data_IF_564056302429
#
_entry.id   IF_564056302429
#
_cell.length_a   1.000
_cell.length_b   1.000
_cell.length_c   1.000
_cell.angle_alpha   90.00
_cell.angle_beta   90.00
_cell.angle_gamma   90.00
#
_symmetry.space_group_name_H-M   'P 1'
#
loop_
_entity.id
_entity.type
_entity.pdbx_description
1 polymer ?
#
# COMPACT_ATOMS: atom_id res chain seq x y z
N UNK A 1 10.75 -15.53 -20.77
CA UNK A 1 10.06 -14.49 -20.65
C UNK A 1 9.16 -14.97 -19.18
N UNK A 2 8.40 -13.88 -18.79
CA UNK A 2 7.42 -14.48 -17.74
C UNK A 2 6.19 -13.92 -17.99
N UNK A 3 5.13 -14.75 -17.89
CA UNK A 3 3.95 -14.96 -18.31
C UNK A 3 2.93 -14.14 -17.64
N UNK A 4 1.88 -13.24 -18.34
CA UNK A 4 1.03 -12.82 -17.23
C UNK A 4 -0.06 -12.82 -17.69
N UNK A 5 -1.19 -12.89 -16.65
CA UNK A 5 -2.53 -12.87 -16.66
C UNK A 5 -3.46 -11.69 -17.09
N UNK A 6 -3.94 -11.01 -18.17
CA UNK A 6 -4.59 -9.94 -17.95
C UNK A 6 -5.61 -10.40 -17.33
N UNK A 7 -6.50 -9.59 -16.54
CA UNK A 7 -7.65 -9.68 -16.06
C UNK A 7 -8.60 -8.34 -16.81
N UNK A 8 -9.00 -8.29 -17.75
CA UNK A 8 -9.55 -7.23 -18.19
C UNK A 8 -11.17 -7.01 -17.24
N UNK A 9 -11.32 -5.54 -17.23
CA UNK A 9 -12.83 -5.25 -16.35
C UNK A 9 -13.93 -4.92 -17.59
N UNK A 10 -14.97 -4.73 -17.34
CA UNK A 10 -15.96 -3.91 -17.77
C UNK A 10 -16.22 -2.77 -17.69
N UNK A 11 -15.60 -1.89 -19.13
CA UNK A 11 -15.50 -0.01 -18.22
C UNK A 11 -16.24 0.33 -17.67
N UNK A 12 -16.43 0.66 -16.23
CA UNK A 12 -17.32 1.08 -15.75
C UNK A 12 -17.91 2.93 -15.89
N UNK A 13 -17.79 3.18 -16.67
CA UNK A 13 -18.34 4.77 -16.77
C UNK A 13 -19.10 5.03 -17.16
N UNK A 14 -20.20 6.04 -17.02
CA UNK A 14 -21.41 6.28 -17.43
C UNK A 14 -21.40 6.59 -18.96
N UNK A 15 -22.50 5.59 -19.51
CA UNK A 15 -23.12 5.98 -20.76
C UNK A 15 -24.35 6.77 -20.81
N UNK A 16 -24.53 7.91 -20.93
CA UNK A 16 -25.61 8.68 -20.86
C UNK A 16 -26.82 8.14 -20.88
N UNK A 17 -27.43 7.19 -21.06
CA UNK A 17 -28.91 6.61 -20.96
C UNK A 17 -29.22 5.05 -20.85
N UNK A 18 -28.52 4.94 -20.04
CA UNK A 18 -29.40 3.31 -19.38
C UNK A 18 -28.53 2.87 -17.62
N UNK A 19 -29.49 3.40 -17.33
CA UNK A 19 -29.63 2.79 -15.74
C UNK A 19 -28.82 2.05 -14.66
N UNK A 20 -28.83 2.41 -13.42
CA UNK A 20 -28.08 1.96 -12.48
C UNK A 20 -27.79 0.57 -12.34
N UNK A 21 -28.63 -0.09 -12.77
CA UNK A 21 -28.23 -1.70 -12.64
C UNK A 21 -27.44 -2.16 -13.60
N UNK A 22 -26.43 -1.63 -14.86
CA UNK A 22 -25.07 -2.28 -15.25
C UNK A 22 -23.96 -1.43 -14.90
N UNK A 23 -24.33 -0.32 -14.60
CA UNK A 23 -23.38 0.21 -13.58
C UNK A 23 -22.49 -0.47 -12.37
N UNK A 24 -23.89 -1.20 -11.61
CA UNK A 24 -23.93 -1.92 -10.23
C UNK A 24 -23.09 -3.11 -10.81
N UNK A 25 -23.52 -3.87 -11.61
CA UNK A 25 -22.67 -5.31 -11.89
C UNK A 25 -21.52 -4.99 -12.46
N UNK A 26 -21.40 -4.21 -13.64
CA UNK A 26 -19.92 -3.62 -13.62
C UNK A 26 -18.57 -3.52 -12.39
N UNK A 27 -19.34 -2.39 -11.22
CA UNK A 27 -18.37 -2.58 -10.08
C UNK A 27 -18.63 -3.79 -9.29
N UNK A 28 -19.10 -4.62 -9.68
CA UNK A 28 -19.28 -5.56 -8.24
C UNK A 28 -18.17 -6.40 -9.27
N UNK A 29 -18.44 -6.57 -10.51
CA UNK A 29 -17.32 -7.30 -11.08
C UNK A 29 -15.65 -7.08 -11.06
N UNK A 30 -15.75 -5.73 -11.52
CA UNK A 30 -14.74 -4.67 -11.11
C UNK A 30 -14.17 -5.18 -9.82
N UNK A 31 -14.80 -4.95 -8.26
CA UNK A 31 -14.49 -5.41 -7.10
C UNK A 31 -13.75 -6.37 -7.11
N UNK A 32 -14.44 -7.50 -8.11
CA UNK A 32 -14.18 -9.31 -7.64
C UNK A 32 -12.80 -9.48 -8.55
N UNK A 33 -12.37 -8.85 -9.50
CA UNK A 33 -11.42 -8.47 -10.35
C UNK A 33 -10.16 -8.41 -9.26
N UNK A 34 -10.30 -7.15 -8.80
CA UNK A 34 -9.31 -6.70 -7.72
C UNK A 34 -8.79 -7.36 -6.69
N UNK A 35 -9.97 -8.23 -5.88
CA UNK A 35 -9.58 -8.99 -4.86
C UNK A 35 -8.60 -10.66 -5.38
N UNK A 36 -8.92 -10.47 -6.66
CA UNK A 36 -8.08 -11.69 -7.27
C UNK A 36 -7.04 -11.50 -7.73
N UNK A 37 -6.79 -10.25 -7.98
CA UNK A 37 -5.35 -9.60 -8.67
C UNK A 37 -4.06 -9.22 -8.08
N UNK A 38 -3.03 -10.26 -8.56
CA UNK A 38 -1.84 -9.68 -7.55
C UNK A 38 -1.25 -8.42 -7.57
N UNK A 39 -1.88 -7.57 -9.17
CA UNK A 39 -1.37 -5.74 -9.35
C UNK A 39 -2.98 -5.21 -9.96
N UNK A 40 -3.39 -3.96 -9.32
CA UNK A 40 -3.73 -3.71 -9.98
C UNK A 40 -3.39 -2.56 -10.42
N UNK A 41 -3.59 -2.82 -12.22
CA UNK A 41 -3.62 -1.11 -12.94
C UNK A 41 -4.55 -0.32 -13.08
N UNK A 42 -4.61 0.69 -12.52
CA UNK A 42 -5.89 1.72 -12.38
C UNK A 42 -6.24 2.84 -13.58
N UNK A 43 -6.61 2.63 -14.08
CA UNK A 43 -6.62 3.19 -15.47
C UNK A 43 -7.52 4.71 -15.27
N UNK A 44 -6.73 6.12 -15.37
CA UNK A 44 -7.52 7.82 -15.78
C UNK A 44 -7.02 7.77 -16.92
N UNK A 45 -8.01 8.35 -17.66
CA UNK A 45 -8.00 9.63 -18.84
C UNK A 45 -7.87 11.14 -18.79
N UNK A 46 -6.91 10.92 -19.19
CA UNK A 46 -5.84 12.42 -18.97
C UNK A 46 -6.87 13.64 -19.61
N UNK A 47 -7.81 13.14 -20.20
CA UNK A 47 -8.92 14.48 -20.46
C UNK A 47 -10.24 14.53 -19.94
N UNK A 48 -10.29 13.78 -18.71
CA UNK A 48 -11.40 13.32 -17.78
C UNK A 48 -10.91 13.55 -16.38
N UNK A 49 -12.20 14.39 -15.53
CA UNK A 49 -11.69 13.98 -14.45
C UNK A 49 -12.01 12.61 -13.46
N UNK A 50 -11.68 12.74 -12.04
CA UNK A 50 -11.57 11.58 -11.52
C UNK A 50 -13.32 11.40 -11.32
N UNK A 51 -14.10 10.50 -11.67
CA UNK A 51 -14.75 10.10 -11.28
C UNK A 51 -15.19 9.80 -9.64
N UNK A 52 -17.23 9.48 -9.08
CA UNK A 52 -16.67 9.05 -8.25
C UNK A 52 -17.01 7.15 -8.14
N UNK A 53 -17.14 6.98 -9.09
CA UNK A 53 -16.81 5.41 -9.79
C UNK A 53 -15.30 4.88 -9.38
N UNK A 54 -14.55 5.91 -9.83
CA UNK A 54 -13.03 5.71 -9.76
C UNK A 54 -12.60 6.05 -8.64
N UNK A 55 -13.25 6.83 -7.81
CA UNK A 55 -13.09 6.82 -6.23
C UNK A 55 -13.55 5.33 -5.28
N UNK A 56 -14.71 4.73 -5.68
CA UNK A 56 -15.16 3.40 -4.98
C UNK A 56 -14.31 2.47 -4.84
N UNK A 57 -13.68 2.01 -6.77
CA UNK A 57 -12.64 1.07 -7.00
C UNK A 57 -11.31 1.69 -6.62
N UNK A 58 -10.50 2.81 -6.47
CA UNK A 58 -9.49 3.17 -5.25
C UNK A 58 -9.69 2.66 -3.81
N UNK A 59 -11.10 2.88 -3.20
CA UNK A 59 -11.39 2.60 -2.23
C UNK A 59 -10.81 1.02 -1.45
N UNK A 60 -11.54 -0.01 -3.04
CA UNK A 60 -11.94 -1.42 -3.04
C UNK A 60 -10.45 -2.00 -2.85
N UNK A 61 -9.34 -1.20 -4.02
CA UNK A 61 -7.89 -1.30 -4.08
C UNK A 61 -7.03 -1.34 -2.32
N UNK A 62 -7.63 -0.14 -1.54
CA UNK A 62 -7.27 0.00 -0.38
C UNK A 62 -7.59 -0.85 0.61
N UNK A 63 -8.90 -0.89 0.47
CA UNK A 63 -9.43 -2.52 1.38
C UNK A 63 -8.91 -4.07 1.46
N UNK A 64 -8.58 -4.02 0.45
CA UNK A 64 -8.09 -5.54 -0.06
C UNK A 64 -6.53 -5.54 0.11
N UNK A 65 -5.80 -4.52 0.39
CA UNK A 65 -4.45 -3.88 0.63
C UNK A 65 -4.07 -4.31 -1.01
N UNK A 66 -4.25 -4.58 -2.16
CA UNK A 66 -4.22 -5.13 -3.87
C UNK A 66 -3.05 -3.79 -4.05
N UNK A 67 -1.72 -4.35 -4.05
CA UNK A 67 -0.90 -3.65 -4.95
C UNK A 67 -0.94 -2.89 -6.08
N UNK A 68 -0.85 -1.84 -6.02
CA UNK A 68 -1.14 -1.09 -7.68
C UNK A 68 -0.52 -0.06 -8.37
N UNK A 69 -0.85 0.40 -9.59
CA UNK A 69 -0.29 1.08 -10.36
C UNK A 69 -1.26 2.27 -10.73
N UNK A 70 -0.98 3.65 -9.97
CA UNK A 70 -2.49 4.19 -11.09
C UNK A 70 -1.67 4.64 -12.76
N UNK A 71 -2.05 4.62 -13.83
CA UNK A 71 -2.37 4.87 -14.91
C UNK A 71 -2.73 5.96 -15.16
N UNK A 72 -2.50 7.24 -15.59
CA UNK A 72 -2.48 8.17 -16.63
C UNK A 72 -2.58 8.08 -17.81
N UNK A 73 -3.67 7.78 -18.95
CA UNK A 73 -3.75 7.35 -20.21
C UNK A 73 -4.01 8.47 -20.85
N UNK A 74 -3.88 8.11 -22.61
CA UNK A 74 -4.21 9.36 -23.24
C UNK A 74 -3.42 10.67 -23.33
N UNK A 75 -2.26 10.33 -22.85
CA UNK A 75 -0.94 11.23 -21.97
C UNK A 75 -0.39 12.01 -23.84
N UNK A 76 -0.27 11.65 -24.21
CA UNK A 76 -0.14 12.41 -25.67
C UNK A 76 -1.51 13.64 -26.04
N UNK A 77 -1.98 13.53 -25.76
CA UNK A 77 -3.25 14.35 -25.38
C UNK A 77 -2.96 15.68 -24.22
N UNK A 78 -2.03 14.93 -23.60
CA UNK A 78 -2.77 16.03 -21.99
C UNK A 78 -1.31 17.04 -22.49
N UNK A 79 -0.27 16.52 -23.46
CA UNK A 79 0.89 17.26 -23.40
C UNK A 79 0.52 18.13 -24.20
N UNK A 80 -0.96 17.66 -25.22
CA UNK A 80 -0.77 18.66 -26.32
C UNK A 80 -1.82 20.02 -25.55
N UNK A 81 -2.22 19.45 -24.62
CA UNK A 81 -3.04 21.16 -23.35
C UNK A 81 -2.16 21.31 -22.45
N UNK A 82 -0.65 21.43 -22.32
CA UNK A 82 0.15 22.05 -21.86
C UNK A 82 0.19 21.46 -20.15
N UNK A 83 -0.54 19.77 -20.23
CA UNK A 83 -0.48 19.42 -19.08
C UNK A 83 0.63 18.46 -18.59
N UNK A 84 1.61 19.15 -17.47
CA UNK A 84 2.80 18.19 -17.05
C UNK A 84 2.21 17.06 -15.75
N UNK A 85 3.25 15.78 -16.21
CA UNK A 85 3.23 14.71 -15.37
C UNK A 85 3.21 15.15 -13.77
N UNK A 86 4.06 16.38 -13.27
CA UNK A 86 3.80 16.94 -11.94
C UNK A 86 2.47 17.19 -12.17
N UNK A 87 1.86 17.87 -12.58
CA UNK A 87 0.37 18.15 -12.05
C UNK A 87 -0.70 17.08 -12.18
N UNK A 88 -0.46 16.33 -12.77
CA UNK A 88 -1.45 15.22 -12.78
C UNK A 88 -0.81 13.95 -11.37
N UNK A 89 0.39 14.26 -11.38
CA UNK A 89 0.34 13.00 -9.72
C UNK A 89 0.07 13.84 -8.64
N UNK A 90 0.37 15.16 -8.40
CA UNK A 90 -0.11 16.17 -7.10
C UNK A 90 -1.72 15.76 -7.38
N UNK A 91 -2.61 15.91 -8.40
CA UNK A 91 -4.01 15.77 -8.47
C UNK A 91 -4.01 14.50 -8.11
N UNK A 92 -3.29 13.13 -8.53
CA UNK A 92 -3.83 11.82 -7.92
C UNK A 92 -3.15 11.80 -6.17
N UNK A 93 -2.31 12.34 -6.02
CA UNK A 93 -1.56 12.46 -4.71
C UNK A 93 -2.73 13.13 -3.52
N UNK A 94 -3.40 14.04 -4.04
CA UNK A 94 -4.33 14.82 -3.47
C UNK A 94 -5.80 14.37 -3.52
N UNK A 95 -6.48 14.02 -4.39
CA UNK A 95 -7.57 13.01 -4.57
C UNK A 95 -7.82 11.63 -3.95
N UNK A 96 -6.35 10.94 -3.83
CA UNK A 96 -5.99 9.17 -3.47
C UNK A 96 -5.06 9.41 -2.18
N UNK A 97 -4.83 10.20 -1.38
CA UNK A 97 -3.99 10.62 -0.38
C UNK A 97 -3.55 8.97 0.47
N UNK A 98 -4.99 7.74 0.34
CA UNK A 98 -4.09 6.38 1.03
C UNK A 98 -2.91 5.88 0.04
N UNK A 99 -3.15 6.60 -1.19
CA UNK A 99 -2.44 5.63 -2.08
C UNK A 99 -1.14 6.47 -2.80
N UNK A 100 -1.04 7.42 -1.90
CA UNK A 100 0.27 8.66 -2.22
C UNK A 100 1.56 7.40 -2.64
N UNK A 101 1.29 6.35 -2.04
CA UNK A 101 2.67 5.54 -2.54
C UNK A 101 3.06 4.65 -3.56
N UNK A 102 1.64 4.75 -4.52
CA UNK A 102 1.66 3.33 -5.73
C UNK A 102 1.96 4.57 -6.70
N UNK A 103 3.23 3.93 -7.29
CA UNK A 103 3.81 4.46 -8.49
C UNK A 103 2.60 4.97 -9.65
N UNK A 104 3.16 6.01 -10.29
CA UNK A 104 2.05 6.55 -11.01
C UNK A 104 3.16 6.15 -12.41
N UNK A 105 2.13 5.90 -13.81
CA UNK A 105 2.47 5.65 -15.02
C UNK A 105 2.07 6.53 -16.33
N UNK A 106 2.51 7.21 -17.00
CA UNK A 106 1.91 7.78 -18.04
C UNK A 106 2.09 7.08 -19.14
N UNK A 107 0.93 6.81 -19.69
CA UNK A 107 0.92 6.30 -21.62
C UNK A 107 0.09 6.34 -22.43
N UNK A 108 0.69 5.71 -23.54
CA UNK A 108 -0.32 6.52 -24.61
C UNK A 108 -0.99 4.77 -25.01
N UNK A 109 -1.74 4.30 -24.67
CA UNK A 109 -2.08 2.83 -25.07
C UNK A 109 -2.54 2.90 -26.84
N UNK A 110 -2.93 3.89 -28.24
CA UNK A 110 -3.42 3.94 -29.09
C UNK A 110 -1.67 3.57 -29.92
N UNK A 111 -0.96 4.35 -29.23
CA UNK A 111 0.72 4.49 -29.78
C UNK A 111 1.67 3.29 -29.40
N UNK A 112 1.30 2.77 -28.18
CA UNK A 112 2.04 1.41 -27.23
C UNK A 112 3.07 2.46 -26.50
N UNK A 113 3.30 3.74 -26.83
CA UNK A 113 4.17 4.58 -25.76
C UNK A 113 4.23 4.39 -24.01
N UNK A 114 5.16 3.94 -23.70
CA UNK A 114 5.25 3.51 -22.48
C UNK A 114 4.82 2.55 -22.23
N UNK A 115 3.96 1.81 -22.99
CA UNK A 115 3.15 0.16 -22.57
C UNK A 115 4.19 -0.62 -21.73
N UNK A 116 5.61 -0.75 -22.47
CA UNK A 116 6.30 -1.82 -21.66
C UNK A 116 7.02 -1.09 -20.56
N UNK A 117 6.90 -0.29 -20.28
CA UNK A 117 7.64 0.64 -18.64
C UNK A 117 6.51 0.22 -17.82
N UNK A 118 5.44 0.38 -17.96
CA UNK A 118 4.01 0.19 -17.26
C UNK A 118 4.32 -0.94 -17.02
N UNK A 119 4.42 -2.45 -18.42
CA UNK A 119 4.76 -3.72 -17.50
C UNK A 119 5.66 -4.17 -16.57
N UNK A 120 7.05 -3.43 -16.93
CA UNK A 120 7.86 -3.46 -16.25
C UNK A 120 7.73 -2.81 -15.10
N UNK A 121 6.82 -1.69 -14.32
CA UNK A 121 6.67 -1.44 -13.10
C UNK A 121 5.62 -2.09 -12.63
N UNK A 122 5.09 -2.53 -13.14
CA UNK A 122 4.05 -3.67 -12.23
C UNK A 122 4.82 -5.20 -11.72
N UNK A 123 5.69 -5.55 -12.49
CA UNK A 123 6.28 -6.27 -12.50
C UNK A 123 6.81 -5.77 -10.87
N UNK A 124 7.62 -4.76 -10.68
CA UNK A 124 8.60 -4.18 -9.76
C UNK A 124 7.19 -4.03 -8.36
N UNK A 125 6.51 -4.01 -8.61
CA UNK A 125 5.43 -3.87 -7.60
C UNK A 125 4.96 -5.09 -7.45
N UNK A 126 4.76 -5.70 -7.91
CA UNK A 126 4.36 -7.43 -7.77
C UNK A 126 5.67 -8.20 -6.92
N UNK A 127 7.13 -7.62 -7.28
CA UNK A 127 8.40 -8.64 -6.59
C UNK A 127 8.26 -7.62 -5.27
N UNK A 128 8.21 -6.33 -5.09
CA UNK A 128 8.22 -5.58 -3.71
C UNK A 128 6.80 -6.00 -2.78
N UNK A 129 5.60 -6.68 -3.26
CA UNK A 129 4.81 -7.46 -2.61
C UNK A 129 5.10 -8.58 -2.02
N UNK A 130 5.61 -9.27 -3.41
CA UNK A 130 6.35 -10.67 -2.26
C UNK A 130 7.58 -10.80 -1.61
N UNK A 131 8.36 -9.77 -1.25
CA UNK A 131 9.38 -9.93 -0.96
C UNK A 131 9.37 -10.54 1.24
N UNK A 132 10.71 -11.05 1.40
CA UNK A 132 10.13 -11.63 3.02
C UNK A 132 11.52 -10.69 3.47
N UNK A 133 11.43 -9.69 4.36
CA UNK A 133 12.06 -9.19 5.62
C UNK A 133 12.59 -10.42 6.64
N UNK A 134 14.14 -10.50 7.24
CA UNK A 134 14.56 -11.30 8.26
C UNK A 134 13.39 -10.94 9.08
N UNK A 135 13.33 -11.09 10.64
CA UNK A 135 12.77 -10.92 11.66
C UNK A 135 13.45 -10.03 12.19
N UNK A 136 14.88 -10.10 12.74
CA UNK A 136 16.32 -9.49 12.96
C UNK A 136 16.09 -8.07 12.64
N UNK A 137 15.83 -7.98 11.12
CA UNK A 137 16.17 -6.69 10.56
C UNK A 137 15.02 -5.96 10.87
N UNK A 138 13.46 -6.41 11.00
CA UNK A 138 12.29 -5.99 11.20
C UNK A 138 12.30 -5.82 12.32
N UNK A 139 12.82 -6.09 13.35
CA UNK A 139 12.52 -5.83 14.84
C UNK A 139 13.53 -4.75 15.45
N UNK A 140 15.16 -4.57 14.68
CA UNK A 140 15.87 -3.57 14.55
C UNK A 140 14.70 -2.09 13.86
N UNK A 141 14.70 -2.27 12.95
CA UNK A 141 13.72 -1.00 12.78
C UNK A 141 12.98 -0.60 13.22
N UNK A 142 12.02 -1.41 13.90
CA UNK A 142 11.01 -1.18 14.62
C UNK A 142 11.37 -0.64 16.20
N UNK A 143 12.36 -1.54 16.75
CA UNK A 143 12.73 -0.73 18.08
C UNK A 143 13.57 0.65 17.91
N UNK A 144 13.90 0.93 16.60
CA UNK A 144 14.64 2.57 16.06
C UNK A 144 13.36 3.38 16.48
N UNK A 145 12.50 3.30 15.57
CA UNK A 145 11.33 3.86 15.47
C UNK A 145 10.21 3.76 17.00
N UNK A 146 10.51 3.30 17.23
CA UNK A 146 9.73 3.13 19.23
C UNK A 146 10.91 4.01 19.96
N UNK A 147 12.24 4.16 19.66
CA UNK A 147 12.95 4.82 20.51
C UNK A 147 13.11 6.17 20.08
N UNK A 148 12.92 6.68 18.75
CA UNK A 148 12.43 7.86 18.26
C UNK A 148 11.51 8.54 18.48
N UNK A 149 10.51 7.60 18.23
CA UNK A 149 8.98 8.69 18.59
C UNK A 149 8.23 7.25 19.47
N UNK A 150 8.29 7.42 20.80
CA UNK A 150 7.58 6.40 21.43
C UNK A 150 6.27 6.61 21.62
N UNK A 151 5.63 5.33 21.94
CA UNK A 151 4.15 5.44 21.50
C UNK A 151 3.39 6.38 22.65
N UNK A 152 2.16 7.21 22.97
CA UNK A 152 2.34 8.06 24.15
C UNK A 152 1.76 7.28 24.99
N UNK A 153 1.30 7.99 26.03
CA UNK A 153 0.53 7.31 27.46
C UNK A 153 -1.02 7.55 26.58
N UNK A 154 -1.27 6.33 27.61
CA UNK A 154 -2.80 6.54 27.40
C UNK A 154 -3.89 5.61 28.27
N UNK A 155 -4.63 6.38 29.06
CA UNK A 155 -5.35 5.72 29.95
C UNK A 155 -4.25 5.47 31.25
N UNK A 156 -3.33 5.82 31.27
CA UNK A 156 -2.62 5.70 32.45
C UNK A 156 -1.64 4.43 32.23
N UNK A 157 -1.36 4.19 31.09
CA UNK A 157 -0.95 2.47 30.53
C UNK A 157 0.52 3.43 29.05
N UNK A 158 1.60 2.74 29.39
CA UNK A 158 2.57 2.78 28.42
C UNK A 158 2.18 1.77 27.55
N UNK A 159 1.54 2.06 25.88
CA UNK A 159 1.62 1.07 24.81
C UNK A 159 3.78 0.27 24.86
N UNK A 160 3.47 -0.81 24.88
CA UNK A 160 4.85 -0.96 24.36
C UNK A 160 4.55 -2.65 23.34
N UNK A 161 5.72 -2.88 22.45
CA UNK A 161 5.77 -3.46 21.60
C UNK A 161 6.54 -4.52 21.63
N UNK A 162 6.57 -5.84 21.90
CA UNK A 162 8.05 -6.82 22.27
C UNK A 162 8.17 -7.64 21.32
N UNK A 163 7.52 -7.54 19.90
CA UNK A 163 8.18 -8.28 18.94
C UNK A 163 7.23 -8.12 17.45
N UNK A 164 8.06 -7.92 16.57
CA UNK A 164 7.62 -7.93 15.12
C UNK A 164 8.08 -8.94 14.22
N UNK A 165 7.21 -9.38 13.36
CA UNK A 165 7.14 -10.38 12.78
C UNK A 165 6.36 -10.05 11.41
N UNK A 166 6.73 -10.62 10.28
CA UNK A 166 6.04 -10.28 8.76
C UNK A 166 5.48 -12.17 8.95
N UNK A 167 4.31 -11.86 8.73
CA UNK A 167 3.90 -13.86 8.52
C UNK A 167 2.80 -13.66 7.23
N UNK A 168 3.33 -12.57 6.27
CA UNK A 168 2.39 -13.06 5.30
C UNK A 168 3.41 -12.21 4.16
N UNK A 169 2.95 -11.93 2.74
CA UNK A 169 3.62 -11.31 1.31
C UNK A 169 1.91 -11.28 0.57
N UNK A 170 1.94 -10.59 -0.29
CA UNK A 170 0.67 -10.56 -1.42
C UNK A 170 -0.20 -9.77 -0.30
N UNK A 171 -0.51 -8.89 0.13
CA UNK A 171 0.51 -8.24 0.67
C UNK A 171 1.71 -8.48 1.96
N UNK A 172 2.64 -7.36 1.87
CA UNK A 172 3.33 -7.20 3.04
C UNK A 172 2.60 -7.10 4.68
N UNK A 173 2.30 -8.56 5.25
CA UNK A 173 1.44 -8.19 6.43
C UNK A 173 2.39 -8.80 7.74
N UNK A 174 2.50 -7.27 8.30
CA UNK A 174 3.83 -7.40 9.51
C UNK A 174 2.87 -7.50 10.64
N UNK A 175 2.89 -8.12 11.65
CA UNK A 175 2.21 -8.61 12.47
C UNK A 175 2.97 -7.68 13.96
N UNK A 176 2.52 -7.24 14.92
CA UNK A 176 3.49 -6.43 15.96
C UNK A 176 2.91 -7.01 17.37
N UNK A 177 3.57 -7.79 18.30
CA UNK A 177 3.07 -7.99 19.09
C UNK A 177 3.09 -7.06 20.32
N UNK A 178 2.31 -7.10 21.33
CA UNK A 178 2.06 -5.54 22.14
C UNK A 178 1.63 -6.02 23.26
N UNK A 179 1.25 -5.22 23.90
CA UNK A 179 0.62 -5.21 25.62
C UNK A 179 -0.55 -5.09 25.19
N UNK A 180 -1.41 -3.79 24.54
CA UNK A 180 -2.76 -3.09 24.30
C UNK A 180 -3.00 -2.38 22.85
N UNK A 181 -3.37 -3.51 22.25
CA UNK A 181 -3.28 -2.73 20.76
C UNK A 181 -4.30 -1.89 20.30
N UNK A 182 -5.02 -1.33 21.49
CA UNK A 182 -6.38 -0.59 21.30
C UNK A 182 -5.32 0.99 21.92
N UNK A 183 -4.28 0.82 22.96
CA UNK A 183 -3.91 2.29 22.73
C UNK A 183 -2.86 2.83 22.02
N UNK A 184 -2.17 2.04 21.15
CA UNK A 184 -1.58 2.52 19.76
C UNK A 184 -2.62 3.53 19.40
N UNK A 185 -2.12 5.02 19.06
CA UNK A 185 -2.82 6.22 18.31
C UNK A 185 -2.64 5.65 16.86
N UNK A 186 -4.16 6.14 15.79
CA UNK A 186 -3.53 6.33 13.96
C UNK A 186 -2.62 7.06 14.01
N UNK A 187 -2.42 8.30 14.73
CA UNK A 187 -1.26 8.90 14.47
C UNK A 187 0.04 8.22 14.50
N UNK A 188 0.59 7.34 15.65
CA UNK A 188 1.03 6.66 15.77
C UNK A 188 1.71 5.42 14.52
N UNK A 189 0.23 4.76 14.49
CA UNK A 189 0.37 3.92 14.01
C UNK A 189 0.88 4.54 12.33
N UNK A 190 0.47 5.78 11.65
CA UNK A 190 0.76 6.25 10.65
C UNK A 190 2.84 6.47 10.84
N UNK A 191 3.40 7.12 11.62
CA UNK A 191 4.82 7.04 12.07
C UNK A 191 5.09 6.02 11.75
N UNK A 192 4.43 4.85 12.51
CA UNK A 192 6.09 3.48 12.14
C UNK A 192 5.63 3.47 10.88
N UNK A 193 4.47 3.51 10.03
CA UNK A 193 4.06 2.90 8.73
C UNK A 193 4.91 3.61 7.48
N UNK A 194 5.28 4.76 8.28
CA UNK A 194 5.87 5.45 7.43
C UNK A 194 7.26 5.28 7.17
N UNK A 195 7.88 5.09 8.73
CA UNK A 195 9.27 4.28 8.74
C UNK A 195 9.59 2.68 8.32
N UNK A 196 8.54 2.44 8.42
CA UNK A 196 8.53 0.81 7.39
C UNK A 196 8.96 1.00 6.25
N UNK A 197 8.25 1.97 5.54
CA UNK A 197 8.11 2.48 4.21
C UNK A 197 9.21 2.71 3.75
N UNK A 198 10.06 3.50 5.00
CA UNK A 198 11.42 3.75 4.24
C UNK A 198 12.57 3.36 4.13
N UNK A 199 12.71 2.14 4.93
CA UNK A 199 13.67 1.22 5.74
C UNK A 199 13.58 -0.05 4.84
N UNK A 200 12.43 -0.21 4.23
CA UNK A 200 12.15 -1.70 3.66
C UNK A 200 12.05 -1.70 2.55
N UNK A 201 12.01 -2.66 1.72
CA UNK A 201 11.51 -2.93 0.24
C UNK A 201 10.28 -2.94 -0.35
N UNK A 202 9.14 -2.03 0.07
CA UNK A 202 7.58 -2.32 0.42
C UNK A 202 7.88 -0.95 0.15
N UNK A 203 8.55 -0.09 -0.81
CA UNK A 203 7.98 1.61 -1.15
C UNK A 203 7.03 2.13 -1.50
N UNK A 204 6.62 1.25 -2.87
CA UNK A 204 5.70 1.69 -3.77
C UNK A 204 4.32 0.00 -3.45
N UNK A 205 4.33 -0.06 -2.43
CA UNK A 205 3.02 -1.43 -2.28
C UNK A 205 2.41 -1.19 -0.46
N UNK A 206 1.45 -1.66 -0.91
CA UNK A 206 0.57 -1.66 0.48
C UNK A 206 0.97 -2.11 1.63
N UNK A 207 1.42 -2.03 3.08
CA UNK A 207 2.07 -2.45 4.05
C UNK A 207 1.02 -2.84 4.93
N UNK A 208 0.47 -4.24 5.55
CA UNK A 208 -0.79 -4.49 6.47
C UNK A 208 0.02 -4.74 7.62
N UNK A 209 -0.72 -3.88 8.77
CA UNK A 209 -0.34 -4.02 9.71
C UNK A 209 -0.99 -4.52 10.92
N UNK A 210 -0.88 -5.32 12.02
CA UNK A 210 -1.49 -6.69 12.69
C UNK A 210 -1.28 -6.25 13.97
N UNK A 211 -1.31 -5.52 14.92
CA UNK A 211 -1.25 -5.35 16.52
C UNK A 211 -2.20 -6.28 17.11
N UNK A 212 -1.61 -7.34 17.64
CA UNK A 212 -2.29 -8.40 18.60
C UNK A 212 -1.68 -8.59 20.25
N UNK A 213 -2.33 -8.69 20.86
CA UNK A 213 -1.69 -8.86 22.27
C UNK A 213 -0.87 -10.00 22.32
N UNK A 214 -0.11 -9.93 23.42
CA UNK A 214 0.55 -11.19 24.07
C UNK A 214 0.15 -11.86 25.05
N UNK A 215 -0.26 -13.37 24.43
CA UNK A 215 -1.05 -14.23 25.39
C UNK A 215 -0.22 -14.65 26.11
N UNK A 216 -0.65 -14.20 27.34
CA UNK A 216 0.02 -14.68 29.35
C UNK A 216 0.86 -13.73 29.60
N UNK A 217 0.89 -13.06 30.82
CA UNK A 217 1.36 -12.13 31.68
C UNK A 217 1.88 -10.93 30.97
N UNK A 218 0.90 -10.24 31.45
CA UNK A 218 0.76 -8.90 30.10
C UNK A 218 1.97 -7.71 30.31
N UNK A 219 2.45 -7.90 31.60
CA UNK A 219 3.66 -7.07 32.09
C UNK A 219 4.79 -7.04 32.93
N UNK A 220 5.46 -8.49 32.01
CA UNK A 220 6.96 -9.27 32.77
C UNK A 220 7.60 -9.04 32.17
N UNK A 221 7.31 -8.91 30.58
CA UNK A 221 9.00 -8.88 29.89
C UNK A 221 9.43 -7.49 29.29
N UNK A 222 10.57 -7.38 28.56
CA UNK A 222 10.94 -6.16 28.68
C UNK A 222 10.30 -5.67 27.42
N UNK A 223 10.46 -4.39 26.99
CA UNK A 223 10.03 -4.24 25.96
C UNK A 223 10.74 -4.34 23.94
N UNK A 224 10.72 -3.96 22.95
CA UNK A 224 11.86 -4.39 21.83
C UNK A 224 12.87 -3.56 22.44
N UNK A 225 12.30 -1.64 22.79
CA UNK A 225 13.49 -1.08 22.71
C UNK A 225 14.78 -1.38 24.07
N UNK A 226 14.14 -2.05 24.66
CA UNK A 226 14.86 -2.40 26.26
C UNK A 226 15.57 -3.57 25.86
N UNK A 227 15.82 -4.36 24.44
CA UNK A 227 16.71 -5.88 24.59
C UNK A 227 17.58 -4.89 23.75
N UNK A 228 18.78 -5.81 24.27
CA UNK A 228 20.38 -5.46 23.67
C UNK A 228 20.38 -5.66 22.40
N UNK A 229 20.86 -5.23 21.06
CA UNK A 229 21.15 -5.72 20.32
C UNK A 229 21.59 -7.08 19.99
N UNK A 230 21.24 -8.10 18.96
CA UNK A 230 21.87 -9.32 19.01
C UNK A 230 22.93 -9.86 18.27
N UNK A 231 23.54 -9.04 17.56
CA UNK A 231 24.62 -8.37 16.95
C UNK A 231 26.03 -7.90 17.72
N UNK A 232 25.64 -7.95 19.43
CA UNK A 232 26.75 -7.81 20.20
C UNK A 232 27.40 -9.38 21.02
N UNK A 233 26.62 -10.33 20.62
CA UNK A 233 26.75 -11.41 21.08
C UNK A 233 27.56 -12.54 20.70
N UNK A 234 28.50 -12.09 19.39
CA UNK A 234 29.08 -13.04 19.08
C UNK A 234 30.83 -12.23 18.40
N UNK A 235 31.15 -12.17 19.69
CA UNK A 235 33.28 -12.07 20.00
C UNK A 235 33.44 -12.27 21.58
N UNK A 236 33.85 -13.57 21.59
CA UNK A 236 34.97 -14.26 22.46
C UNK A 236 35.28 -16.01 22.21
#
# INVERSE_FOLDING_TARGET
>A
GRSFVAIDTPGVRKRKSIANDIEFYGLVRSRNSIRRADVVMMFFDSQETISRVDKQLVESIVETHTPCVLVVNKWDLAIQAEMTMDRWSQYLIQTFGMLRFAPVAFVTAQTGRNSRKLINLAQSVFKQAGERISTGRLNRIVRAAVFANPPPFRKNRRPKIFYATQVDVFPPTIVLKCNHPQLFSPSWKRYLLGVLREELPFREVPIKILMRARQGDEETGPALHELPDADMVESD
#
